data_IF_499106520842
#
_entry.id   IF_499106520842
#
_cell.length_a   1.000
_cell.length_b   1.000
_cell.length_c   1.000
_cell.angle_alpha   90.00
_cell.angle_beta   90.00
_cell.angle_gamma   90.00
#
_symmetry.space_group_name_H-M   'P 1'
#
loop_
_entity.id
_entity.type
_entity.pdbx_description
1 polymer ?
2 non-polymer ?
3 non-polymer ?
4 water ?
#
# COMPACT_ATOMS: atom_id res chain seq x y z
N UNK A 2 13.77 -25.13 1.61
CA UNK A 2 14.94 -24.74 2.45
C UNK A 2 15.95 -23.95 1.63
N UNK A 3 15.53 -23.52 0.43
CA UNK A 3 16.23 -22.47 -0.30
C UNK A 3 16.30 -21.19 0.55
N UNK A 4 15.20 -20.91 1.26
CA UNK A 4 14.98 -19.69 2.01
C UNK A 4 14.42 -20.02 3.40
N UNK A 5 14.78 -19.18 4.36
CA UNK A 5 14.29 -19.25 5.75
C UNK A 5 13.60 -17.93 6.09
N UNK A 6 12.52 -17.99 6.87
CA UNK A 6 11.76 -16.82 7.32
C UNK A 6 11.71 -16.76 8.83
N UNK A 7 11.89 -15.58 9.38
CA UNK A 7 11.61 -15.38 10.81
C UNK A 7 10.82 -14.11 11.13
N UNK A 8 9.73 -14.29 11.90
CA UNK A 8 8.84 -13.22 12.23
C UNK A 8 9.21 -12.59 13.57
N UNK A 9 9.03 -11.28 13.64
CA UNK A 9 9.17 -10.53 14.90
C UNK A 9 8.03 -9.51 15.01
N UNK A 10 7.96 -8.76 16.12
CA UNK A 10 7.01 -7.61 16.23
C UNK A 10 5.63 -7.90 16.77
N UNK A 11 5.38 -9.15 17.13
CA UNK A 11 4.11 -9.49 17.76
C UNK A 11 4.10 -8.85 19.14
N UNK A 12 2.98 -8.94 19.83
CA UNK A 12 2.88 -8.28 21.12
C UNK A 12 1.61 -8.62 21.84
N UNK A 13 1.51 -8.08 23.07
CA UNK A 13 0.29 -8.18 23.90
C UNK A 13 -0.19 -6.76 24.11
N UNK A 14 -1.35 -6.47 23.53
CA UNK A 14 -1.79 -5.11 23.41
C UNK A 14 -3.26 -5.08 23.78
N UNK A 15 -3.84 -3.90 23.69
CA UNK A 15 -5.20 -3.71 24.07
C UNK A 15 -6.02 -3.28 22.87
N UNK A 16 -7.34 -3.48 22.99
CA UNK A 16 -8.26 -3.13 21.94
C UNK A 16 -8.00 -1.72 21.51
N UNK A 17 -7.86 -1.56 20.19
CA UNK A 17 -7.66 -0.24 19.59
C UNK A 17 -6.21 0.03 19.29
N UNK A 18 -5.29 -0.80 19.81
CA UNK A 18 -3.83 -0.55 19.58
C UNK A 18 -3.34 -0.95 18.16
N UNK A 19 -2.10 -0.59 17.85
CA UNK A 19 -1.44 -0.98 16.60
C UNK A 19 -0.23 -1.84 16.91
N UNK A 20 0.16 -2.68 15.95
CA UNK A 20 1.40 -3.46 16.03
C UNK A 20 1.98 -3.54 14.63
N UNK A 21 3.31 -3.60 14.51
CA UNK A 21 3.96 -3.80 13.21
C UNK A 21 4.74 -5.11 13.18
N UNK A 22 4.14 -6.13 12.59
CA UNK A 22 4.82 -7.39 12.37
C UNK A 22 5.90 -7.32 11.25
N UNK A 23 7.02 -7.97 11.47
CA UNK A 23 8.00 -8.08 10.39
C UNK A 23 8.42 -9.53 10.11
N UNK A 24 8.75 -9.79 8.85
CA UNK A 24 9.29 -11.08 8.44
C UNK A 24 10.60 -10.92 7.68
N UNK A 25 11.67 -11.51 8.21
CA UNK A 25 13.01 -11.42 7.61
C UNK A 25 13.33 -12.71 6.88
N UNK A 26 13.63 -12.58 5.60
CA UNK A 26 13.98 -13.68 4.76
C UNK A 26 15.50 -13.74 4.59
N UNK A 27 16.00 -14.97 4.62
CA UNK A 27 17.43 -15.24 4.43
C UNK A 27 17.58 -16.40 3.43
N UNK A 28 18.74 -16.51 2.79
CA UNK A 28 18.96 -17.64 1.87
C UNK A 28 18.93 -17.21 0.44
N UNK A 29 18.55 -18.11 -0.47
CA UNK A 29 18.60 -17.77 -1.91
C UNK A 29 17.23 -17.19 -2.31
N UNK A 30 17.02 -15.99 -1.83
CA UNK A 30 15.74 -15.26 -1.98
C UNK A 30 15.55 -14.67 -3.39
N UNK A 31 14.28 -14.41 -3.73
CA UNK A 31 13.93 -13.53 -4.86
C UNK A 31 12.84 -12.61 -4.36
N UNK A 32 13.18 -11.31 -4.27
CA UNK A 32 12.37 -10.41 -3.50
C UNK A 32 10.96 -10.09 -4.08
N UNK A 33 10.66 -10.34 -5.38
CA UNK A 33 9.22 -10.08 -5.75
C UNK A 33 8.38 -11.32 -5.60
N UNK A 34 8.99 -12.39 -5.11
CA UNK A 34 8.19 -13.61 -4.89
C UNK A 34 7.17 -13.37 -3.81
N UNK A 35 6.04 -14.08 -3.89
CA UNK A 35 4.90 -13.86 -2.97
C UNK A 35 5.29 -14.16 -1.50
N UNK A 36 5.04 -13.17 -0.67
CA UNK A 36 5.11 -13.28 0.82
C UNK A 36 3.73 -13.06 1.40
N UNK A 37 3.27 -13.99 2.23
CA UNK A 37 1.89 -13.93 2.70
C UNK A 37 1.87 -14.17 4.22
N UNK A 38 1.14 -13.34 4.92
CA UNK A 38 0.90 -13.47 6.37
C UNK A 38 -0.38 -14.28 6.57
N UNK A 39 -0.28 -15.28 7.47
CA UNK A 39 -1.42 -16.08 7.90
C UNK A 39 -1.54 -15.94 9.40
N UNK A 40 -2.75 -16.18 9.90
CA UNK A 40 -2.93 -16.30 11.35
C UNK A 40 -3.66 -17.58 11.71
N UNK A 41 -3.40 -18.04 12.93
CA UNK A 41 -4.02 -19.25 13.46
C UNK A 41 -4.24 -19.11 14.99
N UNK A 42 -5.51 -19.15 15.36
CA UNK A 42 -5.97 -19.30 16.74
C UNK A 42 -5.99 -20.80 17.11
N UNK A 43 -5.87 -21.13 18.41
CA UNK A 43 -5.71 -22.55 18.81
C UNK A 43 -6.89 -23.41 18.33
N UNK A 44 -6.56 -24.56 17.72
CA UNK A 44 -7.55 -25.50 17.19
C UNK A 44 -8.16 -25.16 15.83
N UNK A 45 -7.91 -23.93 15.37
CA UNK A 45 -8.40 -23.46 14.05
C UNK A 45 -7.36 -23.66 12.95
N UNK A 46 -7.81 -23.66 11.71
CA UNK A 46 -6.87 -23.72 10.62
C UNK A 46 -6.19 -22.36 10.41
N UNK A 47 -5.03 -22.38 9.76
CA UNK A 47 -4.38 -21.14 9.33
C UNK A 47 -5.32 -20.43 8.37
N UNK A 48 -5.34 -19.12 8.42
CA UNK A 48 -6.11 -18.34 7.44
C UNK A 48 -5.34 -17.15 6.97
N UNK A 49 -5.45 -16.92 5.67
CA UNK A 49 -4.85 -15.72 5.10
C UNK A 49 -5.18 -14.39 5.79
N UNK A 50 -4.16 -13.56 5.92
CA UNK A 50 -4.35 -12.18 6.44
C UNK A 50 -4.04 -11.12 5.36
N UNK A 51 -2.80 -11.18 4.88
CA UNK A 51 -2.32 -10.24 3.86
C UNK A 51 -1.14 -10.78 3.10
N UNK A 52 -0.99 -10.31 1.87
CA UNK A 52 0.07 -10.79 1.01
C UNK A 52 0.60 -9.71 0.10
N UNK A 53 1.86 -9.87 -0.29
CA UNK A 53 2.50 -8.89 -1.21
C UNK A 53 3.34 -9.64 -2.23
N UNK A 54 3.26 -9.22 -3.49
CA UNK A 54 4.12 -9.86 -4.48
C UNK A 54 4.25 -9.00 -5.72
N UNK A 55 5.24 -9.36 -6.54
CA UNK A 55 5.42 -8.83 -7.90
C UNK A 55 6.21 -7.54 -7.82
N UNK A 56 6.56 -6.99 -8.97
CA UNK A 56 7.38 -5.77 -9.02
C UNK A 56 6.65 -4.49 -8.56
N UNK A 57 5.31 -4.53 -8.54
CA UNK A 57 4.58 -3.39 -8.07
C UNK A 57 4.39 -3.38 -6.55
N UNK A 58 4.85 -4.43 -5.87
CA UNK A 58 4.55 -4.54 -4.43
C UNK A 58 3.00 -4.57 -4.20
N UNK A 59 2.31 -5.30 -5.05
CA UNK A 59 0.85 -5.36 -5.04
C UNK A 59 0.39 -6.08 -3.77
N UNK A 60 -0.49 -5.41 -3.05
CA UNK A 60 -0.95 -5.89 -1.75
C UNK A 60 -2.35 -6.46 -1.83
N UNK A 61 -2.57 -7.60 -1.18
CA UNK A 61 -3.93 -8.14 -1.03
C UNK A 61 -4.24 -8.34 0.45
N UNK A 62 -5.50 -8.10 0.83
CA UNK A 62 -5.90 -8.20 2.25
C UNK A 62 -7.09 -9.11 2.40
N UNK A 63 -7.13 -9.85 3.49
CA UNK A 63 -8.34 -10.59 3.85
C UNK A 63 -9.45 -9.63 4.25
N UNK A 64 -10.70 -10.08 4.10
CA UNK A 64 -11.87 -9.30 4.46
C UNK A 64 -11.83 -8.97 5.96
N UNK A 65 -11.34 -9.93 6.75
CA UNK A 65 -11.20 -9.78 8.20
C UNK A 65 -10.36 -8.56 8.63
N UNK A 66 -9.45 -8.05 7.77
CA UNK A 66 -8.57 -6.92 8.15
C UNK A 66 -8.78 -5.70 7.24
N UNK A 67 -9.84 -5.78 6.43
CA UNK A 67 -10.27 -4.68 5.53
C UNK A 67 -10.08 -3.34 6.19
N UNK A 68 -9.19 -2.50 5.66
CA UNK A 68 -9.09 -1.10 6.13
C UNK A 68 -8.31 -0.88 7.44
N UNK A 69 -7.77 -1.97 8.02
CA UNK A 69 -7.01 -1.86 9.27
C UNK A 69 -5.53 -2.26 9.08
N UNK A 70 -5.19 -2.90 7.95
CA UNK A 70 -3.83 -3.41 7.75
C UNK A 70 -3.16 -2.86 6.49
N UNK A 71 -1.82 -2.84 6.50
CA UNK A 71 -1.01 -2.34 5.38
C UNK A 71 0.23 -3.20 5.32
N UNK A 72 0.47 -3.88 4.18
CA UNK A 72 1.61 -4.77 4.05
C UNK A 72 2.62 -4.02 3.18
N UNK A 73 3.91 -4.25 3.38
CA UNK A 73 4.91 -3.53 2.63
C UNK A 73 6.18 -4.37 2.62
N UNK A 74 7.08 -4.05 1.69
CA UNK A 74 8.28 -4.83 1.52
C UNK A 74 9.50 -3.94 1.38
N UNK A 75 10.62 -4.41 1.89
CA UNK A 75 11.89 -3.70 1.70
C UNK A 75 12.88 -4.70 1.19
N UNK A 76 13.09 -4.67 -0.13
CA UNK A 76 13.91 -5.65 -0.80
C UNK A 76 15.36 -5.65 -0.32
N UNK A 77 15.96 -4.47 -0.15
CA UNK A 77 17.33 -4.36 0.39
C UNK A 77 17.49 -5.08 1.74
N UNK A 78 16.44 -5.03 2.57
CA UNK A 78 16.46 -5.68 3.91
C UNK A 78 15.84 -7.07 3.91
N UNK A 79 15.41 -7.52 2.72
CA UNK A 79 14.77 -8.83 2.57
C UNK A 79 13.68 -9.02 3.62
N UNK A 80 12.94 -7.93 3.91
CA UNK A 80 11.96 -7.94 4.97
C UNK A 80 10.58 -7.49 4.47
N UNK A 81 9.55 -8.18 4.95
CA UNK A 81 8.11 -7.78 4.75
C UNK A 81 7.45 -7.33 6.08
N UNK A 82 6.68 -6.22 6.04
CA UNK A 82 6.08 -5.64 7.21
C UNK A 82 4.56 -5.74 7.08
N UNK A 83 3.93 -6.03 8.20
CA UNK A 83 2.44 -5.99 8.27
C UNK A 83 2.08 -5.09 9.39
N UNK A 84 1.66 -3.86 9.04
CA UNK A 84 1.15 -2.88 9.99
C UNK A 84 -0.33 -3.21 10.22
N UNK A 85 -0.72 -3.33 11.49
CA UNK A 85 -2.09 -3.66 11.87
C UNK A 85 -2.55 -2.66 12.86
N UNK A 86 -3.65 -1.96 12.53
CA UNK A 86 -4.25 -0.94 13.39
C UNK A 86 -5.61 -1.35 13.87
N UNK A 87 -6.09 -0.65 14.89
CA UNK A 87 -7.45 -0.86 15.45
C UNK A 87 -7.67 -2.30 15.83
N UNK A 88 -6.63 -2.90 16.43
CA UNK A 88 -6.68 -4.27 16.88
C UNK A 88 -7.86 -4.58 17.80
N UNK A 89 -8.38 -5.79 17.71
CA UNK A 89 -9.49 -6.19 18.57
C UNK A 89 -9.27 -7.62 19.09
N UNK A 90 -9.95 -8.01 20.21
CA UNK A 90 -9.69 -9.33 20.80
C UNK A 90 -9.72 -10.46 19.76
N UNK A 91 -10.62 -10.31 18.78
CA UNK A 91 -10.81 -11.27 17.68
C UNK A 91 -9.54 -11.53 16.83
N UNK A 92 -8.59 -10.60 16.88
CA UNK A 92 -7.35 -10.70 16.10
C UNK A 92 -6.29 -11.52 16.82
N UNK A 93 -6.58 -11.90 18.06
CA UNK A 93 -5.65 -12.80 18.77
C UNK A 93 -5.35 -14.10 18.05
N UNK A 94 -4.04 -14.39 17.84
CA UNK A 94 -3.62 -15.52 17.09
C UNK A 94 -2.09 -15.52 16.99
N UNK A 95 -1.54 -16.63 16.53
CA UNK A 95 -0.15 -16.69 16.08
C UNK A 95 -0.10 -16.28 14.59
N UNK A 96 0.65 -15.24 14.29
CA UNK A 96 0.79 -14.73 12.91
C UNK A 96 2.12 -15.26 12.32
N UNK A 97 2.07 -15.89 11.14
CA UNK A 97 3.28 -16.43 10.53
C UNK A 97 3.34 -15.99 9.08
N UNK A 98 4.54 -15.88 8.59
CA UNK A 98 4.75 -15.54 7.20
C UNK A 98 5.14 -16.77 6.38
N UNK A 99 4.74 -16.78 5.11
CA UNK A 99 5.02 -17.88 4.21
C UNK A 99 5.47 -17.36 2.84
N UNK A 100 6.24 -18.16 2.09
CA UNK A 100 6.65 -17.80 0.71
C UNK A 100 6.67 -18.97 -0.23
N UNK A 101 6.74 -18.66 -1.52
CA UNK A 101 6.63 -19.69 -2.53
C UNK A 101 7.37 -19.15 -3.75
N UNK A 102 7.67 -20.04 -4.71
CA UNK A 102 8.52 -19.71 -5.84
C UNK A 102 7.73 -19.19 -7.02
N UNK A 103 7.11 -18.06 -6.75
CA UNK A 103 6.18 -17.34 -7.66
C UNK A 103 5.90 -15.94 -7.12
N UNK A 104 5.65 -15.00 -8.05
CA UNK A 104 5.26 -13.68 -7.66
C UNK A 104 3.77 -13.65 -7.30
N UNK A 105 3.02 -14.68 -7.67
CA UNK A 105 1.55 -14.68 -7.49
C UNK A 105 1.14 -15.02 -6.06
N UNK A 106 0.45 -14.06 -5.43
CA UNK A 106 -0.02 -14.16 -4.04
C UNK A 106 -1.32 -14.95 -4.06
N UNK A 107 -1.31 -16.06 -3.33
CA UNK A 107 -2.51 -16.89 -3.19
C UNK A 107 -2.92 -16.97 -1.73
N UNK A 108 -4.23 -17.21 -1.48
CA UNK A 108 -4.78 -17.28 -0.14
C UNK A 108 -4.71 -18.67 0.55
N UNK A 109 -4.56 -19.76 -0.22
CA UNK A 109 -4.49 -21.09 0.43
C UNK A 109 -3.12 -21.33 1.07
N UNK A 110 -3.10 -21.76 2.36
CA UNK A 110 -1.80 -22.09 2.98
C UNK A 110 -1.10 -23.20 2.26
N UNK A 111 -1.87 -24.06 1.60
CA UNK A 111 -1.35 -25.24 0.93
C UNK A 111 -0.37 -24.97 -0.18
N UNK A 112 -0.41 -23.78 -0.77
CA UNK A 112 0.44 -23.50 -1.93
C UNK A 112 1.78 -22.82 -1.54
N UNK A 113 2.05 -22.73 -0.23
CA UNK A 113 3.35 -22.22 0.21
C UNK A 113 4.19 -23.30 0.91
N UNK A 114 5.38 -23.58 0.37
CA UNK A 114 6.24 -24.60 0.97
C UNK A 114 7.10 -24.10 2.11
N UNK A 115 7.26 -22.79 2.23
CA UNK A 115 8.23 -22.23 3.16
C UNK A 115 7.52 -21.34 4.14
N UNK A 116 7.77 -21.61 5.42
CA UNK A 116 7.10 -20.98 6.54
C UNK A 116 8.06 -20.52 7.63
N UNK A 117 7.74 -19.41 8.28
CA UNK A 117 8.41 -19.00 9.50
C UNK A 117 7.81 -19.72 10.68
N UNK A 118 8.35 -19.45 11.87
CA UNK A 118 7.86 -20.08 13.11
C UNK A 118 6.60 -19.42 13.73
N UNK A 119 6.36 -18.15 13.42
CA UNK A 119 5.23 -17.44 13.96
C UNK A 119 5.61 -16.47 15.09
N UNK A 120 4.71 -15.53 15.33
CA UNK A 120 4.83 -14.53 16.41
C UNK A 120 3.47 -14.33 17.00
N UNK A 121 3.39 -14.27 18.34
CA UNK A 121 2.11 -14.12 19.02
C UNK A 121 1.55 -12.69 19.03
N UNK A 122 0.27 -12.59 18.70
CA UNK A 122 -0.47 -11.35 18.84
C UNK A 122 -1.66 -11.58 19.76
N UNK A 123 -1.66 -10.90 20.91
CA UNK A 123 -2.78 -10.97 21.84
C UNK A 123 -3.40 -9.61 22.07
N UNK A 124 -4.72 -9.55 21.93
CA UNK A 124 -5.43 -8.31 22.09
C UNK A 124 -6.47 -8.44 23.20
N UNK A 125 -6.38 -7.59 24.22
CA UNK A 125 -7.31 -7.64 25.35
C UNK A 125 -8.06 -6.32 25.60
N UNK A 126 -9.28 -6.41 26.16
CA UNK A 126 -10.10 -5.21 26.46
C UNK A 126 -9.46 -4.18 27.39
N UNK B 2 7.39 16.06 -24.34
CA UNK B 2 8.20 15.24 -23.40
C UNK B 2 8.17 13.80 -23.82
N UNK B 3 9.08 13.01 -23.25
CA UNK B 3 9.19 11.59 -23.59
C UNK B 3 8.14 10.71 -22.92
N UNK B 4 7.57 11.22 -21.83
CA UNK B 4 6.38 10.64 -21.15
C UNK B 4 5.24 11.65 -21.07
N UNK B 5 4.02 11.15 -21.31
CA UNK B 5 2.79 11.91 -21.11
C UNK B 5 1.98 11.25 -19.98
N UNK B 6 1.35 12.10 -19.15
CA UNK B 6 0.50 11.70 -18.04
C UNK B 6 -0.91 12.21 -18.25
N UNK B 7 -1.88 11.35 -18.02
CA UNK B 7 -3.29 11.72 -18.15
C UNK B 7 -4.05 11.16 -16.96
N UNK B 8 -4.58 12.07 -16.13
CA UNK B 8 -5.41 11.71 -14.98
C UNK B 8 -6.89 11.53 -15.29
N UNK B 9 -7.50 10.60 -14.58
CA UNK B 9 -8.97 10.39 -14.62
C UNK B 9 -9.49 10.06 -13.21
N UNK B 10 -10.81 9.95 -13.08
CA UNK B 10 -11.47 9.44 -11.87
C UNK B 10 -11.79 10.42 -10.78
N UNK B 11 -11.53 11.71 -11.03
CA UNK B 11 -12.09 12.74 -10.24
C UNK B 11 -13.63 12.73 -10.28
N UNK B 12 -14.20 13.46 -9.36
CA UNK B 12 -15.66 13.66 -9.30
C UNK B 12 -16.17 14.68 -8.34
N UNK B 13 -17.51 14.78 -8.32
CA UNK B 13 -18.28 15.61 -7.48
C UNK B 13 -18.94 14.67 -6.49
N UNK B 14 -18.51 14.76 -5.23
CA UNK B 14 -18.93 13.81 -4.22
C UNK B 14 -19.36 14.50 -2.94
N UNK B 15 -19.77 13.67 -1.99
CA UNK B 15 -20.26 14.17 -0.71
C UNK B 15 -19.37 13.74 0.43
N UNK B 16 -19.33 14.56 1.49
CA UNK B 16 -18.50 14.23 2.62
C UNK B 16 -18.69 12.78 2.96
N UNK B 17 -17.57 12.08 3.20
CA UNK B 17 -17.62 10.72 3.62
C UNK B 17 -17.44 9.77 2.45
N UNK B 18 -17.51 10.29 1.23
CA UNK B 18 -17.41 9.43 0.03
C UNK B 18 -15.95 8.99 -0.31
N UNK B 19 -15.83 8.06 -1.25
CA UNK B 19 -14.55 7.55 -1.74
C UNK B 19 -14.43 7.90 -3.21
N UNK B 20 -13.21 8.02 -3.70
CA UNK B 20 -12.94 8.20 -5.13
C UNK B 20 -11.62 7.52 -5.43
N UNK B 21 -11.51 6.87 -6.60
CA UNK B 21 -10.25 6.30 -7.05
C UNK B 21 -9.74 7.08 -8.25
N UNK B 22 -8.81 7.99 -8.01
CA UNK B 22 -8.09 8.63 -9.11
C UNK B 22 -7.09 7.71 -9.86
N UNK B 23 -6.94 7.89 -11.18
CA UNK B 23 -5.99 7.11 -11.96
C UNK B 23 -5.11 8.05 -12.77
N UNK B 24 -3.84 7.71 -12.84
CA UNK B 24 -2.86 8.36 -13.72
C UNK B 24 -2.31 7.37 -14.75
N UNK B 25 -2.64 7.56 -16.03
CA UNK B 25 -2.21 6.68 -17.12
C UNK B 25 -0.98 7.29 -17.84
N UNK B 26 0.16 6.60 -17.77
CA UNK B 26 1.40 7.10 -18.40
C UNK B 26 1.55 6.49 -19.77
N UNK B 27 2.16 7.20 -20.71
CA UNK B 27 2.40 6.65 -22.07
C UNK B 27 3.76 7.20 -22.53
N UNK B 28 4.34 6.61 -23.58
CA UNK B 28 5.65 7.09 -24.09
C UNK B 28 6.73 6.21 -23.49
N UNK B 29 7.91 6.78 -23.23
CA UNK B 29 9.10 5.99 -22.83
C UNK B 29 9.10 5.79 -21.28
N UNK B 30 8.19 4.94 -20.83
CA UNK B 30 7.88 4.82 -19.39
C UNK B 30 8.83 3.80 -18.74
N UNK B 31 9.01 3.93 -17.44
CA UNK B 31 9.77 2.99 -16.62
C UNK B 31 9.08 3.06 -15.25
N UNK B 32 8.29 2.02 -14.98
CA UNK B 32 7.31 2.06 -13.93
C UNK B 32 7.88 2.19 -12.50
N UNK B 33 9.16 1.77 -12.21
CA UNK B 33 9.66 2.04 -10.84
C UNK B 33 9.95 3.51 -10.58
N UNK B 34 9.95 4.35 -11.64
CA UNK B 34 10.17 5.80 -11.37
C UNK B 34 9.06 6.50 -10.54
N UNK B 35 9.42 7.50 -9.73
CA UNK B 35 8.56 8.12 -8.81
C UNK B 35 7.35 8.73 -9.54
N UNK B 36 6.19 8.33 -9.05
CA UNK B 36 4.90 8.95 -9.45
C UNK B 36 4.26 9.61 -8.24
N UNK B 37 3.94 10.90 -8.35
CA UNK B 37 3.53 11.70 -7.17
C UNK B 37 2.24 12.43 -7.50
N UNK B 38 1.20 12.24 -6.69
CA UNK B 38 -0.02 13.08 -6.77
C UNK B 38 0.17 14.37 -5.97
N UNK B 39 -0.19 15.49 -6.61
CA UNK B 39 -0.26 16.80 -5.94
C UNK B 39 -1.72 17.31 -6.07
N UNK B 40 -2.11 18.19 -5.18
CA UNK B 40 -3.41 18.90 -5.34
C UNK B 40 -3.25 20.40 -5.23
N UNK B 41 -4.18 21.15 -5.81
CA UNK B 41 -4.04 22.59 -5.87
C UNK B 41 -5.47 23.13 -5.86
N UNK B 42 -5.81 23.86 -4.79
CA UNK B 42 -7.09 24.61 -4.67
C UNK B 42 -6.84 26.02 -5.20
N UNK B 43 -7.90 26.77 -5.61
CA UNK B 43 -7.59 28.02 -6.35
C UNK B 43 -6.91 29.03 -5.44
N UNK B 44 -5.92 29.74 -5.99
CA UNK B 44 -5.17 30.75 -5.25
C UNK B 44 -3.98 30.14 -4.52
N UNK B 45 -4.05 28.82 -4.32
CA UNK B 45 -3.05 28.14 -3.49
C UNK B 45 -1.96 27.44 -4.26
N UNK B 46 -0.85 27.21 -3.57
CA UNK B 46 0.23 26.45 -4.13
C UNK B 46 -0.15 24.97 -4.26
N UNK B 47 0.45 24.28 -5.23
CA UNK B 47 0.35 22.82 -5.32
C UNK B 47 1.00 22.20 -4.09
N UNK B 48 0.36 21.20 -3.51
CA UNK B 48 0.93 20.47 -2.38
C UNK B 48 0.94 18.96 -2.60
N UNK B 49 2.01 18.30 -2.18
CA UNK B 49 2.05 16.85 -2.23
C UNK B 49 0.91 16.17 -1.51
N UNK B 50 0.36 15.14 -2.15
CA UNK B 50 -0.64 14.31 -1.52
C UNK B 50 -0.13 12.89 -1.26
N UNK B 51 0.33 12.21 -2.31
CA UNK B 51 0.83 10.84 -2.16
C UNK B 51 1.81 10.49 -3.28
N UNK B 52 2.71 9.56 -3.01
CA UNK B 52 3.58 9.10 -4.08
C UNK B 52 4.03 7.66 -3.96
N UNK B 53 4.48 7.10 -5.09
CA UNK B 53 4.94 5.70 -5.20
C UNK B 53 6.18 5.61 -6.08
N UNK B 54 7.17 4.87 -5.61
CA UNK B 54 8.32 4.65 -6.43
C UNK B 54 9.06 3.47 -5.89
N UNK B 55 9.98 3.00 -6.71
CA UNK B 55 10.94 2.00 -6.33
C UNK B 55 10.44 0.59 -6.59
N UNK B 56 11.31 -0.37 -6.32
CA UNK B 56 11.06 -1.75 -6.73
C UNK B 56 10.13 -2.45 -5.71
N UNK B 57 9.83 -1.80 -4.57
CA UNK B 57 8.88 -2.36 -3.61
C UNK B 57 7.52 -1.71 -3.73
N UNK B 58 7.38 -0.78 -4.67
CA UNK B 58 6.07 -0.09 -4.73
C UNK B 58 5.82 0.68 -3.41
N UNK B 59 6.90 1.22 -2.87
CA UNK B 59 6.86 1.99 -1.61
C UNK B 59 5.99 3.23 -1.71
N UNK B 60 5.02 3.34 -0.81
CA UNK B 60 4.07 4.46 -0.83
C UNK B 60 4.45 5.50 0.22
N UNK B 61 4.34 6.77 -0.14
CA UNK B 61 4.44 7.90 0.85
C UNK B 61 3.16 8.77 0.83
N UNK B 62 2.67 9.22 2.01
CA UNK B 62 1.40 9.98 2.15
C UNK B 62 1.60 11.26 2.93
N UNK B 63 0.97 12.35 2.48
CA UNK B 63 1.01 13.63 3.18
C UNK B 63 0.25 13.48 4.49
N UNK B 64 0.62 14.25 5.50
CA UNK B 64 -0.14 14.19 6.74
C UNK B 64 -1.64 14.44 6.48
N UNK B 65 -1.93 15.30 5.52
CA UNK B 65 -3.31 15.67 5.18
C UNK B 65 -4.22 14.49 4.84
N UNK B 66 -3.64 13.40 4.36
CA UNK B 66 -4.44 12.25 3.92
C UNK B 66 -4.10 11.00 4.75
N UNK B 67 -3.43 11.24 5.87
CA UNK B 67 -3.07 10.20 6.86
C UNK B 67 -4.25 9.34 7.15
N UNK B 68 -4.15 8.05 6.81
CA UNK B 68 -5.19 7.05 7.12
C UNK B 68 -6.40 7.03 6.21
N UNK B 69 -6.39 7.83 5.15
CA UNK B 69 -7.54 7.92 4.23
C UNK B 69 -7.19 7.51 2.77
N UNK B 70 -5.89 7.48 2.46
CA UNK B 70 -5.42 7.29 1.08
C UNK B 70 -4.58 6.02 0.89
N UNK B 71 -4.69 5.42 -0.29
CA UNK B 71 -3.88 4.29 -0.65
C UNK B 71 -3.45 4.54 -2.09
N UNK B 72 -2.13 4.50 -2.32
CA UNK B 72 -1.56 4.61 -3.68
C UNK B 72 -1.01 3.27 -4.13
N UNK B 73 -1.11 3.00 -5.43
CA UNK B 73 -0.64 1.76 -5.97
C UNK B 73 -0.36 1.93 -7.45
N UNK B 74 0.35 0.95 -8.00
CA UNK B 74 0.59 0.96 -9.43
C UNK B 74 0.40 -0.39 -10.08
N UNK B 75 0.06 -0.32 -11.34
CA UNK B 75 -0.07 -1.51 -12.17
C UNK B 75 0.86 -1.28 -13.37
N UNK B 76 2.04 -1.94 -13.35
CA UNK B 76 3.02 -1.75 -14.40
C UNK B 76 2.52 -2.23 -15.75
N UNK B 77 1.70 -3.28 -15.79
CA UNK B 77 1.23 -3.76 -17.11
C UNK B 77 0.27 -2.73 -17.74
N UNK B 78 -0.41 -1.95 -16.91
CA UNK B 78 -1.35 -0.94 -17.45
C UNK B 78 -0.72 0.46 -17.46
N UNK B 79 0.54 0.55 -17.08
CA UNK B 79 1.23 1.84 -16.88
C UNK B 79 0.39 2.89 -16.14
N UNK B 80 -0.31 2.42 -15.10
CA UNK B 80 -1.24 3.23 -14.38
C UNK B 80 -0.94 3.23 -12.87
N UNK B 81 -0.93 4.43 -12.31
CA UNK B 81 -0.90 4.67 -10.83
C UNK B 81 -2.31 5.01 -10.32
N UNK B 82 -2.74 4.36 -9.22
CA UNK B 82 -4.04 4.65 -8.62
C UNK B 82 -3.87 5.31 -7.24
N UNK B 83 -4.76 6.25 -6.98
CA UNK B 83 -4.88 6.91 -5.65
C UNK B 83 -6.29 6.74 -5.17
N UNK B 84 -6.48 5.79 -4.25
CA UNK B 84 -7.77 5.61 -3.57
C UNK B 84 -7.88 6.58 -2.39
N UNK B 85 -8.93 7.41 -2.38
CA UNK B 85 -9.17 8.36 -1.28
C UNK B 85 -10.50 8.06 -0.64
N UNK B 86 -10.49 7.80 0.68
CA UNK B 86 -11.71 7.50 1.44
C UNK B 86 -11.99 8.61 2.44
N UNK B 87 -13.24 8.66 2.94
CA UNK B 87 -13.62 9.63 3.99
C UNK B 87 -13.32 11.06 3.55
N UNK B 88 -13.62 11.32 2.27
CA UNK B 88 -13.44 12.65 1.72
C UNK B 88 -14.21 13.77 2.48
N UNK B 89 -13.57 14.93 2.54
CA UNK B 89 -14.16 16.06 3.19
C UNK B 89 -13.99 17.35 2.35
N UNK B 90 -14.83 18.38 2.63
CA UNK B 90 -14.82 19.57 1.76
C UNK B 90 -13.44 20.18 1.54
N UNK B 91 -12.59 20.11 2.58
CA UNK B 91 -11.22 20.63 2.52
C UNK B 91 -10.34 19.89 1.50
N UNK B 92 -10.78 18.71 1.05
CA UNK B 92 -10.10 17.99 0.00
C UNK B 92 -10.35 18.52 -1.40
N UNK B 93 -11.30 19.44 -1.57
CA UNK B 93 -11.59 19.96 -2.89
C UNK B 93 -10.37 20.62 -3.55
N UNK B 94 -10.04 20.21 -4.79
CA UNK B 94 -8.86 20.73 -5.51
C UNK B 94 -8.80 20.08 -6.86
N UNK B 95 -7.90 20.58 -7.68
CA UNK B 95 -7.45 19.83 -8.87
C UNK B 95 -6.27 18.92 -8.46
N UNK B 96 -6.47 17.62 -8.63
CA UNK B 96 -5.38 16.61 -8.40
C UNK B 96 -4.60 16.28 -9.70
N UNK B 97 -3.27 16.37 -9.66
CA UNK B 97 -2.48 16.11 -10.84
C UNK B 97 -1.35 15.16 -10.43
N UNK B 98 -0.94 14.34 -11.39
CA UNK B 98 0.20 13.46 -11.16
C UNK B 98 1.42 13.97 -11.86
N UNK B 99 2.61 13.57 -11.38
CA UNK B 99 3.85 14.09 -11.88
C UNK B 99 4.88 13.00 -11.72
N UNK B 100 5.86 12.98 -12.62
CA UNK B 100 6.92 11.96 -12.64
C UNK B 100 8.30 12.51 -13.01
N UNK B 101 9.33 11.76 -12.71
CA UNK B 101 10.69 12.21 -12.91
C UNK B 101 11.51 10.97 -13.11
N UNK B 102 12.71 11.12 -13.71
CA UNK B 102 13.57 10.02 -14.11
C UNK B 102 14.42 9.45 -12.98
N UNK B 103 13.73 9.14 -11.87
CA UNK B 103 14.33 8.61 -10.64
C UNK B 103 13.26 7.87 -9.84
N UNK B 104 13.67 6.83 -9.11
CA UNK B 104 12.75 6.10 -8.26
C UNK B 104 12.53 6.86 -6.95
N UNK B 105 13.38 7.87 -6.72
CA UNK B 105 13.28 8.64 -5.45
C UNK B 105 12.03 9.55 -5.39
N UNK B 106 11.06 9.20 -4.54
CA UNK B 106 9.86 10.05 -4.35
C UNK B 106 10.18 11.24 -3.45
N UNK B 107 9.92 12.45 -3.96
CA UNK B 107 10.18 13.69 -3.20
C UNK B 107 8.91 14.53 -3.13
N UNK B 108 8.76 15.36 -2.06
CA UNK B 108 7.51 16.07 -1.83
C UNK B 108 7.46 17.44 -2.53
N UNK B 109 8.62 17.98 -2.94
CA UNK B 109 8.68 19.24 -3.70
C UNK B 109 8.17 19.10 -5.15
N UNK B 110 7.22 19.96 -5.57
CA UNK B 110 6.87 19.89 -7.00
C UNK B 110 8.03 20.22 -7.92
N UNK B 111 9.01 20.95 -7.40
CA UNK B 111 10.13 21.45 -8.24
C UNK B 111 11.00 20.41 -8.96
N UNK B 112 11.07 19.20 -8.40
CA UNK B 112 11.96 18.20 -8.87
C UNK B 112 11.22 17.24 -9.84
N UNK B 113 9.99 17.57 -10.25
CA UNK B 113 9.29 16.76 -11.29
C UNK B 113 9.14 17.50 -12.61
N UNK B 114 9.77 16.97 -13.68
CA UNK B 114 9.65 17.71 -14.94
C UNK B 114 8.37 17.44 -15.71
N UNK B 115 7.69 16.33 -15.39
CA UNK B 115 6.61 15.86 -16.22
C UNK B 115 5.34 15.85 -15.38
N UNK B 116 4.30 16.46 -15.95
CA UNK B 116 3.03 16.66 -15.29
C UNK B 116 1.86 16.31 -16.17
N UNK B 117 0.81 15.86 -15.52
CA UNK B 117 -0.49 15.65 -16.17
C UNK B 117 -1.26 16.94 -16.16
N UNK B 118 -2.45 16.91 -16.73
CA UNK B 118 -3.38 18.06 -16.73
C UNK B 118 -4.12 18.30 -15.41
N UNK B 119 -4.40 17.23 -14.68
CA UNK B 119 -5.18 17.31 -13.46
C UNK B 119 -6.59 16.77 -13.69
N UNK B 120 -7.19 16.29 -12.60
CA UNK B 120 -8.64 15.98 -12.51
C UNK B 120 -9.31 16.69 -11.32
N UNK B 121 -10.56 17.13 -11.49
CA UNK B 121 -11.21 17.89 -10.45
C UNK B 121 -11.83 16.95 -9.39
N UNK B 122 -11.60 17.29 -8.12
CA UNK B 122 -12.25 16.62 -7.01
C UNK B 122 -12.99 17.66 -6.21
N UNK B 123 -14.32 17.52 -6.16
CA UNK B 123 -15.10 18.43 -5.37
C UNK B 123 -15.92 17.66 -4.35
N UNK B 124 -15.82 18.09 -3.09
CA UNK B 124 -16.50 17.42 -1.99
C UNK B 124 -17.39 18.45 -1.31
N UNK B 125 -18.68 18.14 -1.26
CA UNK B 125 -19.66 19.02 -0.66
C UNK B 125 -20.37 18.34 0.50
N UNK B 126 -20.74 19.13 1.51
CA UNK B 126 -21.58 18.60 2.61
C UNK B 126 -22.79 17.93 1.98
N UNK B 127 -23.20 16.77 2.53
CA UNK B 127 -24.19 15.97 1.85
C UNK B 127 -25.43 16.82 1.59
N UNK B 128 -26.01 16.65 0.41
CA UNK B 128 -27.18 17.41 0.02
C UNK B 128 -27.37 17.36 -1.49
X LIG C 1 -0.35 -0.70 0.80
X LIG C 1 -1.68 -1.28 0.62
X LIG C 1 -0.08 0.68 0.18
X LIG C 1 0.00 1.79 1.13
X LIG D 1 10.50 -19.00 -2.24
X LIG D 1 11.28 -17.85 -2.38
X LIG D 1 10.01 -21.70 -2.61
X LIG D 1 11.75 -9.19 0.65
X LIG D 1 11.44 -15.60 -1.58
X LIG D 1 10.78 -16.71 -1.89
X LIG D 1 10.91 -13.43 -0.65
X LIG D 1 9.95 -12.45 -0.88
X LIG D 1 10.22 -11.14 -0.46
X LIG D 1 11.45 -10.84 0.11
X LIG D 1 12.41 -11.81 0.35
X LIG D 1 12.15 -13.10 -0.08
X LIG D 1 10.64 -14.70 -1.06
X LIG D 1 12.65 -15.46 -1.76
X LIG D 1 10.98 -20.19 -2.77
X LIG D 1 12.23 -20.27 -3.42
X LIG D 1 13.01 -19.13 -3.57
X LIG D 1 12.52 -17.94 -3.05
X LIG D 1 12.78 -21.84 -4.10
X LIG E 1 4.87 8.84 4.32
X LIG E 1 3.75 7.95 4.53
X LIG E 1 6.14 8.39 5.05
X LIG E 1 7.24 8.21 4.12
X LIG F 1 5.50 12.92 3.74
X LIG F 1 5.11 11.62 4.23
X LIG F 1 6.31 13.53 4.88
X LIG F 1 5.46 13.97 5.96
X LIG G 1 10.00 10.06 -16.11
X LIG G 1 9.61 8.75 -16.30
X LIG G 1 11.37 12.38 -16.73
X LIG G 1 2.90 2.81 -13.65
X LIG G 1 7.89 7.19 -15.63
X LIG G 1 8.73 8.20 -15.41
X LIG G 1 6.07 6.03 -14.47
X LIG G 1 5.79 5.62 -13.17
X LIG G 1 4.84 4.62 -12.91
X LIG G 1 4.13 4.05 -13.98
X LIG G 1 4.37 4.46 -15.29
X LIG G 1 5.36 5.42 -15.53
X LIG G 1 7.05 6.98 -14.60
X LIG G 1 7.83 6.53 -16.68
X LIG G 1 10.90 10.67 -16.99
X LIG G 1 11.35 9.98 -18.11
X LIG G 1 10.97 8.65 -18.34
X LIG G 1 10.07 8.07 -17.44
X LIG G 1 12.50 10.74 -19.26
#
# INVERSE_FOLDING_TARGET
MAEVQLVESGGGLVQTGDSLRLSCAASGRTYTPYAMAWFRQAPGKEREFVAGIGGIDGTAAYADSVRGRATISRDSAKKTVYLQMNSLKPEDTAVYSCATRASMQVLTSPRVYPIWGRGTQVTVSSPG
MAEVQLVESGGGLVQTGDSLRLSCAASGRTYTPYAMAWFRQAPGKEREFVAGIGGIDGTAAYADSVRGRATISRDSAKKTVYLQMNSLKPEDTAVYSCATRASMQVLTSPRVYPIWGRGTQVTVSSPG
EDO C1 O1 C2 O2
9EG C12 C11 CL2 CL1 C8 N1 C4 C5 C6 C1 C2 C3 N7 O9 C13 C14 C15 C16 CL3
EDO C1 O1 C2 O2
EDO C1 O1 C2 O2
9EG C12 C11 CL2 CL1 C8 N1 C4 C5 C6 C1 C2 C3 N7 O9 C13 C14 C15 C16 CL3
#
